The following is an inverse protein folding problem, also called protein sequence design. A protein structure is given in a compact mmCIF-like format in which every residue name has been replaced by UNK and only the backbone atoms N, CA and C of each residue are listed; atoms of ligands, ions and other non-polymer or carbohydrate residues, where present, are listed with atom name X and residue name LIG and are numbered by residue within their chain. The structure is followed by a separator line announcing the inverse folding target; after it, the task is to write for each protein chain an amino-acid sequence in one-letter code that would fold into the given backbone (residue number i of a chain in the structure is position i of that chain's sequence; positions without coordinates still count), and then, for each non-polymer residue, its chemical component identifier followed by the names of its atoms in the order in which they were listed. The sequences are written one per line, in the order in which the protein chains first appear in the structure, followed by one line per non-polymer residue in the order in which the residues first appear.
data_IF_250537107351
#
_entry.id   IF_250537107351
#
_cell.length_a   1.000
_cell.length_b   1.000
_cell.length_c   1.000
_cell.angle_alpha   90.00
_cell.angle_beta   90.00
_cell.angle_gamma   90.00
#
_symmetry.space_group_name_H-M   'P 1'
#
loop_
_entity.id
_entity.type
_entity.pdbx_description
1 polymer ?
#
# COMPACT_ATOMS: atom_id res chain seq x y z
N UNK A 1 -62.23 -40.96 -9.40
CA UNK A 1 -61.71 -39.77 -10.05
C UNK A 1 -61.23 -38.96 -9.43
N UNK A 2 -61.27 -38.76 -8.45
CA UNK A 2 -60.57 -37.82 -7.49
C UNK A 2 -59.57 -37.75 -6.45
N UNK A 3 -58.52 -38.98 -7.01
CA UNK A 3 -57.44 -39.64 -6.43
C UNK A 3 -55.95 -39.03 -7.47
N UNK A 4 -56.57 -38.89 -8.59
CA UNK A 4 -55.37 -38.55 -9.79
C UNK A 4 -54.90 -37.22 -10.14
N UNK A 5 -55.85 -35.92 -9.18
CA UNK A 5 -55.44 -34.54 -9.31
C UNK A 5 -54.85 -33.81 -7.96
N UNK A 6 -55.07 -34.99 -6.96
CA UNK A 6 -54.09 -34.32 -6.06
C UNK A 6 -52.50 -34.29 -6.26
N UNK A 7 -52.25 -35.61 -6.73
CA UNK A 7 -50.54 -35.70 -7.24
C UNK A 7 -50.03 -34.90 -8.16
N UNK A 8 -51.01 -34.07 -9.15
CA UNK A 8 -50.11 -33.43 -9.83
C UNK A 8 -50.00 -32.05 -9.35
N UNK A 9 -50.18 -31.55 -7.98
CA UNK A 9 -50.52 -30.08 -7.53
C UNK A 9 -49.40 -30.02 -6.51
N UNK A 10 -49.13 -31.82 -5.88
CA UNK A 10 -47.68 -31.72 -5.24
C UNK A 10 -46.48 -31.60 -6.23
N UNK A 11 -46.48 -31.65 -6.84
CA UNK A 11 -45.24 -31.57 -7.95
C UNK A 11 -44.76 -30.32 -8.41
N UNK A 12 -45.54 -29.21 -8.83
CA UNK A 12 -45.34 -28.24 -9.04
C UNK A 12 -45.21 -27.30 -7.94
N UNK A 13 -44.92 -27.37 -6.66
CA UNK A 13 -44.47 -26.63 -5.43
C UNK A 13 -42.91 -26.96 -5.41
N UNK A 14 -42.62 -27.85 -5.71
CA UNK A 14 -40.87 -28.69 -5.11
C UNK A 14 -40.23 -28.14 -6.00
N UNK A 15 -40.46 -27.39 -7.39
CA UNK A 15 -39.58 -26.95 -8.12
C UNK A 15 -39.37 -25.54 -8.34
N UNK A 16 -40.43 -24.68 -7.45
CA UNK A 16 -40.30 -23.32 -7.48
C UNK A 16 -39.00 -22.92 -6.24
N UNK A 17 -38.62 -23.71 -5.35
CA UNK A 17 -38.09 -23.37 -4.00
C UNK A 17 -36.12 -23.97 -4.40
N UNK A 18 -36.39 -24.03 -5.64
CA UNK A 18 -34.42 -24.17 -6.28
C UNK A 18 -34.05 -23.06 -6.89
N UNK A 19 -34.31 -22.12 -7.26
CA UNK A 19 -34.20 -21.08 -7.70
C UNK A 19 -33.44 -19.67 -7.29
N UNK A 20 -32.98 -19.05 -6.31
CA UNK A 20 -32.98 -18.42 -5.84
C UNK A 20 -31.92 -18.41 -4.67
N UNK A 21 -30.43 -18.48 -4.93
CA UNK A 21 -29.36 -18.72 -3.88
C UNK A 21 -28.67 -18.23 -5.41
N UNK A 22 -28.81 -16.65 -5.48
CA UNK A 22 -28.03 -16.15 -6.57
C UNK A 22 -26.12 -16.36 -5.99
N UNK A 23 -25.11 -17.22 -6.97
CA UNK A 23 -24.11 -17.23 -6.44
C UNK A 23 -23.50 -16.16 -6.04
N UNK A 24 -23.04 -15.87 -4.33
CA UNK A 24 -21.88 -15.25 -3.77
C UNK A 24 -20.81 -14.83 -4.71
N UNK A 25 -20.93 -13.23 -5.02
CA UNK A 25 -20.36 -12.30 -5.76
C UNK A 25 -18.44 -12.79 -5.37
N UNK A 26 -17.92 -13.76 -6.61
CA UNK A 26 -16.55 -13.90 -5.77
C UNK A 26 -15.70 -12.64 -5.46
N UNK A 27 -14.77 -12.85 -4.76
CA UNK A 27 -14.13 -11.65 -3.88
C UNK A 27 -12.91 -11.41 -5.03
N UNK A 28 -12.88 -10.14 -4.88
CA UNK A 28 -11.46 -9.69 -5.55
C UNK A 28 -10.52 -9.89 -5.28
N UNK A 29 -9.35 -10.94 -6.24
CA UNK A 29 -8.68 -11.41 -5.58
C UNK A 29 -7.18 -10.34 -4.89
N UNK A 30 -7.65 -9.16 -5.01
CA UNK A 30 -6.72 -7.62 -4.71
C UNK A 30 -6.54 -7.80 -3.10
N UNK A 31 -5.10 -8.27 -2.64
CA UNK A 31 -4.84 -8.40 -1.13
C UNK A 31 -4.97 -6.76 -0.98
N UNK A 32 -6.09 -6.51 0.11
CA UNK A 32 -5.80 -5.02 0.85
C UNK A 32 -5.11 -5.62 1.87
N UNK A 33 -4.33 -4.11 2.38
CA UNK A 33 -3.72 -4.20 3.59
C UNK A 33 -3.82 -2.60 4.17
N UNK A 34 -3.25 -2.43 5.35
CA UNK A 34 -3.00 -1.05 6.00
C UNK A 34 -2.02 -0.68 6.93
N UNK A 35 -1.62 0.26 6.18
CA UNK A 35 -0.15 0.48 6.99
C UNK A 35 0.16 1.59 7.69
N UNK A 36 0.55 1.41 9.01
CA UNK A 36 1.09 2.20 9.90
C UNK A 36 2.31 2.41 10.64
N UNK A 37 2.94 3.37 11.52
CA UNK A 37 4.44 3.22 12.30
C UNK A 37 3.87 2.53 13.49
N UNK A 38 2.93 2.69 14.43
CA UNK A 38 2.58 2.16 15.65
C UNK A 38 2.16 0.54 15.30
N UNK A 39 2.98 0.02 15.90
CA UNK A 39 2.58 -1.34 16.42
C UNK A 39 1.22 -1.96 17.63
N UNK A 40 0.63 -0.66 18.07
CA UNK A 40 -0.76 -0.54 18.94
C UNK A 40 -1.87 -0.54 18.07
N UNK A 41 -1.41 -0.76 16.40
CA UNK A 41 -2.88 -1.19 15.60
C UNK A 41 -3.00 -2.06 15.93
N UNK A 42 -1.87 -3.21 15.97
CA UNK A 42 -2.34 -5.07 15.61
C UNK A 42 -2.97 -5.41 17.38
N UNK A 43 -3.58 -4.63 18.31
CA UNK A 43 -4.05 -4.84 19.62
C UNK A 43 -5.41 -3.74 19.90
N UNK A 44 -6.00 -3.14 18.51
CA UNK A 44 -6.71 -2.70 18.41
C UNK A 44 -8.25 -3.52 17.65
N UNK A 45 -9.40 -3.61 18.72
CA UNK A 45 -10.28 -4.60 18.29
C UNK A 45 -10.87 -4.27 16.95
N UNK A 46 -10.56 -3.33 16.73
CA UNK A 46 -11.77 -2.61 15.46
C UNK A 46 -10.48 -3.06 13.95
N UNK A 47 -8.95 -2.76 14.67
CA UNK A 47 -8.53 -3.11 13.59
C UNK A 47 -8.20 -5.12 13.18
N UNK A 48 -8.27 -5.63 14.69
CA UNK A 48 -8.72 -7.31 14.35
C UNK A 48 -10.17 -7.41 13.30
N UNK A 49 -10.86 -6.58 13.85
CA UNK A 49 -11.99 -7.04 12.94
C UNK A 49 -12.30 -6.79 11.57
N UNK A 50 -11.59 -5.99 11.04
CA UNK A 50 -11.11 -6.18 9.70
C UNK A 50 -10.44 -7.68 9.04
N UNK A 51 -9.80 -8.26 10.14
CA UNK A 51 -9.68 -9.64 9.62
C UNK A 51 -8.21 -9.41 8.22
N UNK A 52 -7.63 -8.14 8.64
CA UNK A 52 -6.81 -7.75 7.33
C UNK A 52 -4.88 -8.48 7.85
N UNK A 53 -4.63 -9.14 6.61
CA UNK A 53 -3.37 -10.09 6.63
C UNK A 53 -1.87 -8.98 6.22
N UNK A 54 -2.12 -8.03 5.66
CA UNK A 54 -0.96 -7.62 5.15
C UNK A 54 -0.77 -5.87 5.74
N UNK A 55 0.34 -5.84 5.90
CA UNK A 55 0.98 -4.22 6.70
C UNK A 55 1.77 -3.83 5.53
N UNK A 56 2.40 -2.71 5.69
CA UNK A 56 3.76 -1.86 5.45
C UNK A 56 3.91 -1.02 6.29
N UNK A 57 4.96 -0.77 6.62
CA UNK A 57 6.40 -0.27 7.57
C UNK A 57 7.30 0.18 6.60
N UNK A 58 7.80 1.51 6.99
CA UNK A 58 9.12 1.82 6.27
C UNK A 58 9.71 2.15 8.10
N UNK A 59 11.16 2.22 7.29
CA UNK A 59 12.57 2.11 7.95
C UNK A 59 13.31 2.87 7.13
N UNK A 60 14.02 3.50 7.97
CA UNK A 60 15.72 3.90 7.32
C UNK A 60 16.66 3.61 7.03
N UNK A 61 17.09 3.82 6.09
CA UNK A 61 18.29 2.85 5.27
C UNK A 61 19.50 2.18 6.49
N UNK A 62 19.66 3.39 7.07
CA UNK A 62 20.56 3.06 8.22
C UNK A 62 20.31 2.56 9.51
N UNK A 63 18.46 1.92 9.90
CA UNK A 63 18.36 1.26 10.95
C UNK A 63 18.54 0.28 11.57
N UNK A 64 19.75 -0.56 11.13
CA UNK A 64 20.70 -1.66 11.56
C UNK A 64 22.03 -1.03 12.43
N UNK A 65 21.82 0.40 12.28
CA UNK A 65 23.20 1.10 13.09
C UNK A 65 22.36 2.00 14.29
N UNK A 66 20.85 2.47 14.03
CA UNK A 66 20.15 2.76 15.06
C UNK A 66 20.16 1.60 16.21
N UNK A 67 20.50 1.51 17.35
CA UNK A 67 19.51 0.57 18.25
C UNK A 67 17.95 0.89 18.16
N UNK A 68 17.60 2.37 18.85
CA UNK A 68 16.50 2.70 19.10
C UNK A 68 15.24 2.78 17.81
N UNK A 69 15.79 2.80 16.93
CA UNK A 69 15.36 2.47 15.55
C UNK A 69 14.63 1.03 14.56
N UNK A 70 15.72 0.74 15.54
CA UNK A 70 15.89 -0.93 15.09
C UNK A 70 14.82 -1.95 15.74
N UNK A 71 15.28 -1.32 17.12
CA UNK A 71 13.88 -2.57 18.24
C UNK A 71 12.60 -1.73 17.85
N UNK A 72 12.23 -0.74 17.64
CA UNK A 72 11.15 -0.20 17.00
C UNK A 72 10.64 -0.68 16.22
N UNK A 73 11.60 -1.12 14.74
CA UNK A 73 11.12 -1.65 13.85
C UNK A 73 11.13 -3.28 13.82
N UNK A 74 11.75 -3.52 14.88
CA UNK A 74 11.68 -4.97 15.04
C UNK A 74 10.11 -5.63 16.17
N UNK A 75 9.98 -4.55 16.73
CA UNK A 75 8.65 -4.59 17.56
C UNK A 75 7.44 -4.60 16.83
N UNK A 76 7.65 -3.76 15.68
CA UNK A 76 5.99 -4.00 14.84
C UNK A 76 6.30 -5.07 14.20
N UNK A 77 7.09 -5.53 13.43
CA UNK A 77 7.53 -6.51 12.41
C UNK A 77 6.67 -7.86 13.23
N UNK A 78 7.32 -8.12 14.83
CA UNK A 78 6.76 -9.20 15.35
C UNK A 78 5.69 -9.01 16.26
N UNK A 79 4.80 -7.96 16.45
CA UNK A 79 3.40 -7.68 16.97
C UNK A 79 2.35 -7.73 15.31
N UNK A 80 2.82 -7.52 14.37
CA UNK A 80 2.39 -7.92 13.33
C UNK A 80 2.60 -8.95 12.54
N UNK A 81 3.17 -10.28 12.90
CA UNK A 81 3.50 -11.44 12.79
C UNK A 81 3.07 -12.09 13.74
N UNK A 82 2.65 -11.82 15.29
CA UNK A 82 2.11 -12.37 15.97
C UNK A 82 0.27 -12.15 15.80
N UNK A 83 0.21 -10.83 15.18
CA UNK A 83 -1.39 -10.91 14.72
C UNK A 83 -1.50 -11.70 13.64
N UNK A 84 -0.47 -12.38 12.89
CA UNK A 84 -0.92 -12.98 11.38
C UNK A 84 -0.70 -12.21 10.09
N UNK A 85 -0.39 -11.02 10.50
CA UNK A 85 -0.11 -9.97 9.30
C UNK A 85 1.24 -10.03 8.69
N UNK A 86 1.35 -10.33 7.41
CA UNK A 86 2.89 -9.85 6.69
C UNK A 86 2.99 -8.60 6.51
N UNK A 87 4.07 -8.20 6.73
CA UNK A 87 5.26 -7.02 6.45
C UNK A 87 5.67 -6.55 5.49
N UNK A 88 5.27 -5.48 4.85
CA UNK A 88 5.80 -4.62 3.29
C UNK A 88 6.98 -3.97 4.36
N UNK A 89 8.00 -4.67 4.39
CA UNK A 89 9.34 -3.52 4.69
C UNK A 89 9.65 -2.32 3.82
N UNK A 90 9.73 -1.44 3.72
CA UNK A 90 9.87 -0.09 2.99
C UNK A 90 11.00 0.87 3.47
N UNK A 91 12.13 0.92 2.71
CA UNK A 91 12.97 1.41 3.23
C UNK A 91 12.84 2.89 3.05
N UNK A 92 12.77 4.28 3.46
CA UNK A 92 12.24 5.63 3.10
C UNK A 92 13.59 6.23 3.67
N UNK A 93 13.51 7.73 3.82
CA UNK A 93 14.37 8.66 4.21
C UNK A 93 14.53 8.58 5.84
N UNK A 94 15.73 9.01 6.47
CA UNK A 94 15.70 9.29 8.16
C UNK A 94 15.16 10.32 8.83
N UNK A 95 14.60 11.86 7.76
CA UNK A 95 14.47 12.92 8.53
C UNK A 95 13.00 12.99 7.42
N UNK A 96 11.94 12.60 7.55
CA UNK A 96 10.65 13.13 7.06
C UNK A 96 9.96 14.58 7.46
N UNK A 97 10.77 14.99 8.43
CA UNK A 97 10.60 16.46 8.88
C UNK A 97 11.78 17.79 7.80
N UNK A 98 12.49 16.91 7.54
CA UNK A 98 13.68 17.67 6.87
C UNK A 98 13.09 18.26 5.12
N UNK A 99 13.26 19.38 5.10
CA UNK A 99 12.92 19.85 3.22
C UNK A 99 13.26 18.95 2.48
N UNK A 100 14.25 17.82 2.47
CA UNK A 100 14.89 16.97 1.81
C UNK A 100 15.67 16.33 2.94
N UNK A 101 15.65 14.63 3.02
CA UNK A 101 16.64 13.92 4.20
C UNK A 101 17.61 13.50 3.29
N UNK A 102 18.43 13.05 4.13
CA UNK A 102 20.26 13.03 3.90
C UNK A 102 19.91 11.98 2.68
N UNK A 103 21.26 12.54 2.26
CA UNK A 103 21.82 11.38 1.23
C UNK A 103 22.55 10.62 1.73
N UNK A 104 21.95 9.07 1.43
CA UNK A 104 22.85 7.98 1.30
C UNK A 104 23.52 7.22 0.20
N UNK A 105 25.12 7.21 0.78
CA UNK A 105 25.45 6.92 -1.11
C UNK A 105 25.11 5.53 -1.26
N UNK A 106 25.14 5.45 -2.45
CA UNK A 106 24.97 3.80 -2.71
C UNK A 106 25.98 2.66 -2.46
N UNK A 107 27.04 3.07 -2.08
CA UNK A 107 27.48 2.03 -1.28
C UNK A 107 27.45 1.56 0.24
N UNK A 108 26.68 2.59 0.89
CA UNK A 108 26.54 2.80 2.68
C UNK A 108 24.87 1.90 2.14
N UNK A 109 24.10 2.82 1.64
CA UNK A 109 22.82 1.70 0.96
C UNK A 109 23.35 0.58 1.30
N UNK A 110 23.82 -0.11 0.01
CA UNK A 110 24.11 -2.03 -0.01
C UNK A 110 24.77 -2.34 0.86
N UNK A 111 25.57 -1.68 1.54
CA UNK A 111 25.89 -2.16 3.02
C UNK A 111 24.78 -2.84 3.95
N UNK A 112 24.13 -1.01 4.36
CA UNK A 112 23.39 -1.22 5.16
C UNK A 112 21.96 -2.14 5.16
N UNK A 113 21.12 -2.46 3.49
CA UNK A 113 20.24 -3.22 3.21
C UNK A 113 20.75 -4.41 3.65
N UNK A 114 21.90 -4.78 2.67
CA UNK A 114 22.02 -6.10 3.17
C UNK A 114 22.27 -7.00 4.38
N UNK A 115 22.47 -6.16 5.44
CA UNK A 115 22.15 -6.82 7.38
C UNK A 115 20.67 -6.34 7.27
N UNK A 116 19.93 -5.47 6.69
CA UNK A 116 18.72 -5.72 6.80
C UNK A 116 17.67 -6.38 6.65
N UNK A 117 17.99 -6.94 5.68
CA UNK A 117 17.36 -8.05 4.96
C UNK A 117 17.67 -9.13 5.43
N UNK A 118 18.93 -9.21 5.79
CA UNK A 118 19.48 -10.56 6.70
C UNK A 118 18.75 -10.78 7.99
N UNK A 119 18.05 -9.46 9.21
CA UNK A 119 17.69 -9.10 10.14
C UNK A 119 16.11 -9.86 10.24
N UNK A 120 15.92 -8.66 9.18
CA UNK A 120 14.06 -8.93 8.90
C UNK A 120 13.69 -10.39 8.18
N UNK A 121 14.60 -10.93 7.06
CA UNK A 121 14.26 -12.27 7.11
C UNK A 121 14.05 -13.12 7.94
N UNK A 122 15.09 -13.37 9.07
CA UNK A 122 14.53 -13.62 9.95
C UNK A 122 13.36 -14.00 11.02
N UNK A 123 13.23 -12.48 11.03
CA UNK A 123 11.57 -12.13 11.65
C UNK A 123 10.43 -12.60 10.95
N UNK A 124 10.83 -13.01 9.50
CA UNK A 124 9.54 -13.53 8.62
C UNK A 124 9.23 -12.36 7.15
N UNK A 125 9.90 -11.36 7.29
CA UNK A 125 9.52 -10.13 6.40
C UNK A 125 10.02 -11.27 4.62
N UNK A 126 9.01 -10.84 4.14
CA UNK A 126 9.16 -11.67 2.54
C UNK A 126 8.84 -10.58 1.61
N UNK A 127 8.58 -9.42 1.81
CA UNK A 127 8.30 -8.23 1.03
C UNK A 127 8.93 -6.89 1.20
N UNK A 128 9.63 -6.75 0.45
CA UNK A 128 10.85 -5.22 0.41
C UNK A 128 10.55 -4.05 -0.48
N UNK A 129 10.92 -2.73 0.03
CA UNK A 129 10.81 -1.96 -0.92
C UNK A 129 12.33 -0.99 -0.67
N UNK A 130 12.60 -0.98 -1.88
CA UNK A 130 14.00 -0.02 -1.90
C UNK A 130 14.38 0.91 -1.84
N UNK A 131 12.91 2.09 -1.87
CA UNK A 131 13.30 3.36 -1.47
C UNK A 131 11.64 3.94 -1.77
N UNK A 132 11.14 4.33 -0.95
CA UNK A 132 10.24 4.84 -0.52
C UNK A 132 9.41 6.56 -1.66
N UNK A 133 8.44 6.93 -1.98
CA UNK A 133 8.56 8.17 -2.85
C UNK A 133 9.30 8.63 -3.31
N UNK A 134 10.31 7.59 -4.91
CA UNK A 134 11.73 8.12 -5.07
C UNK A 134 11.51 9.75 -5.40
N UNK A 135 10.40 10.29 -6.58
CA UNK A 135 10.16 11.01 -7.01
C UNK A 135 9.83 12.43 -6.22
N UNK A 136 8.97 12.27 -4.98
CA UNK A 136 9.07 13.05 -3.96
C UNK A 136 10.26 13.89 -3.17
N UNK A 137 10.06 15.47 -4.11
CA UNK A 137 10.91 16.79 -3.12
C UNK A 137 11.66 16.16 -2.10
N UNK A 138 10.96 15.49 -0.82
CA UNK A 138 11.31 15.21 0.83
C UNK A 138 12.45 14.12 0.71
N UNK A 139 12.35 13.60 -0.51
CA UNK A 139 13.18 12.27 -0.62
C UNK A 139 14.52 12.42 -1.34
N UNK A 140 15.81 12.24 -0.95
CA UNK A 140 16.90 12.50 -1.51
C UNK A 140 17.35 11.85 -3.10
N UNK A 141 16.07 10.67 -3.38
CA UNK A 141 16.37 10.42 -5.06
C UNK A 141 15.54 11.34 -5.99
N UNK A 142 14.81 12.30 -5.48
CA UNK A 142 14.05 13.10 -5.94
C UNK A 142 14.42 13.51 -7.38
N UNK A 143 15.63 14.37 -7.53
CA UNK A 143 16.81 14.68 -8.51
C UNK A 143 18.41 14.02 -8.79
N UNK A 144 18.16 12.40 -8.09
CA UNK A 144 19.06 11.56 -8.17
C UNK A 144 18.94 10.41 -8.76
N UNK A 145 18.31 10.22 -9.75
CA UNK A 145 17.77 9.10 -10.33
C UNK A 145 18.51 8.04 -10.23
N UNK A 146 19.86 8.48 -10.59
CA UNK A 146 21.40 7.22 -10.21
C UNK A 146 20.93 6.28 -9.03
N UNK A 147 20.81 7.45 -8.02
CA UNK A 147 20.61 6.55 -6.68
C UNK A 147 19.48 5.66 -6.60
N UNK A 148 18.28 6.09 -7.21
CA UNK A 148 17.16 5.35 -6.68
C UNK A 148 17.80 3.93 -7.99
N UNK A 149 18.17 4.25 -8.98
CA UNK A 149 18.39 2.58 -9.75
C UNK A 149 19.61 1.58 -8.84
N UNK A 150 20.32 2.44 -8.20
CA UNK A 150 21.37 1.40 -7.46
C UNK A 150 20.83 1.19 -6.45
N UNK A 151 20.21 1.71 -5.31
CA UNK A 151 18.64 1.00 -4.41
C UNK A 151 18.35 0.23 -4.91
N UNK A 152 17.55 0.23 -5.90
CA UNK A 152 16.83 -1.05 -6.63
C UNK A 152 18.00 -2.20 -6.87
N UNK A 153 19.10 -2.11 -7.52
CA UNK A 153 19.50 -2.82 -7.90
C UNK A 153 20.48 -3.60 -6.61
N UNK A 154 20.66 -2.88 -5.66
CA UNK A 154 21.14 -3.20 -4.57
C UNK A 154 20.41 -4.26 -3.19
N UNK A 155 18.99 -3.74 -3.32
CA UNK A 155 17.62 -4.49 -2.27
C UNK A 155 17.77 -5.87 -3.58
N UNK A 156 17.60 -5.66 -4.94
CA UNK A 156 17.31 -7.03 -5.71
C UNK A 156 18.82 -8.32 -5.66
N UNK A 157 19.87 -7.40 -5.17
CA UNK A 157 20.58 -8.35 -5.25
C UNK A 157 21.13 -8.81 -2.92
N UNK A 158 20.41 -7.87 -2.53
CA UNK A 158 20.26 -8.61 -1.32
C UNK A 158 19.30 -9.54 -0.83
N UNK A 159 18.06 -9.20 -1.61
CA UNK A 159 17.07 -10.55 -1.66
C UNK A 159 17.32 -11.38 -2.23
N UNK A 160 17.59 -11.61 -3.41
CA UNK A 160 17.25 -12.55 -4.26
C UNK A 160 18.24 -13.57 -4.32
N UNK A 161 19.19 -13.37 -3.51
CA UNK A 161 20.54 -14.36 -3.36
C UNK A 161 20.02 -14.66 -1.82
N UNK A 162 19.20 -14.39 -1.31
CA UNK A 162 18.93 -15.15 0.15
C UNK A 162 17.23 -15.95 0.33
N UNK A 163 16.09 -15.29 -0.46
CA UNK A 163 15.32 -15.37 -1.00
C UNK A 163 14.56 -15.28 -2.59
N UNK A 164 14.62 -16.28 -2.76
CA UNK A 164 13.73 -16.66 -4.21
C UNK A 164 12.11 -16.37 -4.39
N UNK A 165 11.69 -16.56 -3.11
CA UNK A 165 10.39 -16.57 -3.49
C UNK A 165 9.87 -14.58 -2.75
N UNK A 166 10.92 -14.14 -2.27
CA UNK A 166 10.53 -12.57 -2.11
C UNK A 166 9.77 -11.94 -2.97
N UNK A 167 9.10 -10.80 -2.36
CA UNK A 167 9.07 -9.48 -3.60
C UNK A 167 9.68 -8.58 -3.43
N UNK A 168 9.93 -7.93 -4.45
CA UNK A 168 10.86 -6.71 -4.03
C UNK A 168 10.15 -5.35 -5.14
N UNK A 169 9.48 -4.53 -4.01
CA UNK A 169 9.17 -2.71 -4.56
C UNK A 169 10.03 -2.31 -5.28
N UNK A 170 10.61 -2.21 -6.75
CA UNK A 170 12.03 -1.96 -7.22
C UNK A 170 11.43 -0.72 -7.04
N UNK A 171 10.64 0.25 -7.57
CA UNK A 171 10.24 1.56 -8.22
C UNK A 171 9.11 1.99 -7.20
N UNK A 172 8.94 3.16 -6.44
CA UNK A 172 8.27 3.53 -5.80
C UNK A 172 7.64 5.06 -6.02
N UNK A 173 6.67 5.31 -6.28
CA UNK A 173 6.56 6.42 -7.11
C UNK A 173 5.05 6.95 -6.58
N UNK A 174 4.76 8.40 -6.16
CA UNK A 174 4.03 9.75 -5.95
C UNK A 174 3.16 9.76 -7.38
N UNK A 175 1.64 9.99 -7.38
CA UNK A 175 1.37 10.36 -8.73
C UNK A 175 1.25 12.24 -8.25
N UNK A 176 2.32 12.66 -8.28
CA UNK A 176 3.09 13.55 -8.60
C UNK A 176 2.85 14.33 -10.45
N UNK A 177 2.94 15.47 -10.29
CA UNK A 177 3.40 16.13 -11.86
C UNK A 177 4.98 15.80 -12.66
N UNK A 178 4.47 15.23 -13.67
CA UNK A 178 6.06 14.72 -14.04
C UNK A 178 6.34 13.42 -13.79
N UNK A 179 5.62 12.73 -12.66
CA UNK A 179 5.71 11.25 -12.77
C UNK A 179 5.97 10.30 -13.91
N UNK A 180 5.92 10.59 -14.84
CA UNK A 180 6.37 9.97 -16.15
C UNK A 180 7.63 10.11 -16.61
N UNK A 181 8.36 11.56 -16.16
CA UNK A 181 9.31 11.80 -16.68
C UNK A 181 10.85 10.96 -16.19
N UNK A 182 10.44 11.30 -14.72
CA UNK A 182 10.92 10.31 -13.34
C UNK A 182 11.02 8.90 -13.83
N UNK A 183 9.99 8.08 -14.30
CA UNK A 183 9.49 6.94 -14.75
C UNK A 183 10.74 6.40 -15.74
N UNK A 184 10.40 7.13 -16.65
CA UNK A 184 11.16 7.08 -17.90
C UNK A 184 12.53 7.23 -17.56
N UNK A 185 13.20 8.56 -16.77
CA UNK A 185 14.20 8.37 -16.72
C UNK A 185 15.12 7.07 -15.91
N UNK A 186 14.62 6.88 -15.06
CA UNK A 186 14.62 5.11 -14.35
C UNK A 186 14.99 4.18 -15.30
N UNK A 187 14.02 3.90 -16.00
CA UNK A 187 14.20 2.66 -16.54
C UNK A 187 15.15 3.12 -17.82
N UNK A 188 15.09 4.23 -18.31
CA UNK A 188 16.91 4.45 -19.16
C UNK A 188 17.95 4.12 -18.70
N UNK A 189 18.26 4.34 -17.22
CA UNK A 189 19.28 3.84 -16.93
C UNK A 189 19.68 2.44 -16.36
N UNK A 190 18.49 1.13 -16.69
CA UNK A 190 18.44 0.11 -16.71
C UNK A 190 18.93 -0.68 -17.85
N UNK A 191 19.48 -1.80 -18.00
CA UNK A 191 19.38 -2.35 -19.13
C UNK A 191 18.49 -3.06 -19.24
N UNK A 192 18.32 -4.11 -20.34
CA UNK A 192 17.31 -5.11 -20.27
C UNK A 192 17.15 -6.56 -19.55
N UNK A 193 17.78 -6.59 -19.24
CA UNK A 193 18.39 -7.24 -18.14
C UNK A 193 17.53 -6.63 -16.95
N UNK A 194 18.10 -5.75 -16.56
CA UNK A 194 17.47 -5.17 -15.04
C UNK A 194 15.91 -4.74 -15.02
N UNK A 195 15.65 -4.07 -16.40
CA UNK A 195 14.10 -3.73 -16.46
C UNK A 195 12.96 -5.10 -16.16
N UNK A 196 13.69 -6.13 -16.71
CA UNK A 196 12.89 -7.45 -16.46
C UNK A 196 12.70 -7.85 -15.10
N UNK A 197 13.76 -7.15 -13.78
CA UNK A 197 13.59 -7.59 -12.65
C UNK A 197 12.94 -6.73 -11.97
N UNK A 198 12.57 -5.56 -12.28
CA UNK A 198 11.74 -3.90 -11.68
C UNK A 198 10.26 -5.26 -11.66
N UNK A 199 10.18 -6.57 -11.27
CA UNK A 199 8.50 -7.46 -10.95
C UNK A 199 7.46 -6.56 -10.58
N UNK A 200 7.80 -5.47 -9.24
CA UNK A 200 6.74 -4.52 -8.75
C UNK A 200 7.08 -3.41 -8.71
N UNK A 201 6.00 -2.56 -8.93
CA UNK A 201 6.19 -1.08 -9.11
C UNK A 201 4.73 -0.20 -7.70
N UNK A 202 5.41 0.15 -6.88
CA UNK A 202 4.73 1.05 -5.53
C UNK A 202 4.30 1.98 -6.65
N UNK A 203 2.69 2.62 -6.40
CA UNK A 203 1.91 3.67 -6.56
C UNK A 203 1.27 4.21 -5.30
N UNK A 204 1.73 5.40 -5.22
CA UNK A 204 0.89 6.06 -4.17
C UNK A 204 0.07 7.53 -5.00
N UNK A 205 -1.14 7.23 -5.19
CA UNK A 205 -2.27 7.81 -5.60
C UNK A 205 -2.96 8.78 -4.41
N UNK A 206 -2.55 9.21 -3.76
CA UNK A 206 -3.45 10.39 -2.96
C UNK A 206 -3.81 11.38 -3.75
N UNK A 207 -3.06 11.78 -4.62
CA UNK A 207 -3.80 12.74 -5.72
C UNK A 207 -5.05 12.33 -6.44
N UNK A 208 -4.97 11.66 -7.04
CA UNK A 208 -6.20 10.70 -8.04
C UNK A 208 -7.15 10.46 -6.72
N UNK A 209 -7.29 9.69 -5.86
CA UNK A 209 -7.72 9.23 -4.35
C UNK A 209 -8.98 10.43 -3.91
N UNK A 210 -8.54 11.79 -3.68
CA UNK A 210 -8.56 12.38 -3.07
C UNK A 210 -9.48 13.87 -3.94
N UNK A 211 -8.66 13.55 -5.63
CA UNK A 211 -9.24 14.55 -6.41
C UNK A 211 -10.46 13.95 -7.25
N UNK A 212 -11.14 12.72 -6.63
CA UNK A 212 -11.91 11.45 -7.92
C UNK A 212 -11.01 11.72 -9.32
N UNK A 213 -10.03 11.21 -9.46
CA UNK A 213 -9.70 11.31 -10.79
C UNK A 213 -8.89 9.89 -10.60
N UNK A 214 -7.67 9.34 -12.14
CA UNK A 214 -7.08 8.44 -12.35
C UNK A 214 -5.94 8.89 -13.09
N UNK A 215 -5.87 9.69 -13.38
CA UNK A 215 -5.05 10.45 -14.57
C UNK A 215 -3.50 10.22 -14.07
N UNK A 216 -3.20 10.37 -12.63
CA UNK A 216 -1.57 10.21 -11.88
C UNK A 216 -1.12 8.30 -12.05
N UNK A 217 -2.35 7.83 -11.47
CA UNK A 217 -2.12 6.13 -11.84
C UNK A 217 -2.26 5.75 -12.94
N UNK A 218 -3.17 6.39 -13.84
CA UNK A 218 -2.83 5.94 -15.55
C UNK A 218 -1.24 5.87 -16.04
N UNK A 219 -1.08 7.51 -15.56
CA UNK A 219 0.32 7.62 -16.32
C UNK A 219 1.53 6.66 -15.67
N UNK A 220 1.55 6.59 -14.55
CA UNK A 220 2.67 5.85 -14.29
C UNK A 220 2.42 4.17 -14.79
N UNK A 221 1.23 3.97 -14.36
CA UNK A 221 1.02 2.40 -15.46
C UNK A 221 1.76 2.54 -16.84
N UNK A 222 1.23 3.36 -17.67
CA UNK A 222 1.37 3.76 -18.71
C UNK A 222 3.22 4.02 -19.06
N UNK A 223 3.92 4.54 -18.23
CA UNK A 223 5.18 4.86 -18.38
C UNK A 223 5.51 3.93 -18.07
N UNK A 224 5.38 2.84 -17.14
CA UNK A 224 5.81 1.59 -17.06
C UNK A 224 5.87 0.58 -17.84
N UNK A 225 5.02 0.42 -18.17
CA UNK A 225 4.08 -0.59 -19.31
C UNK A 225 5.11 -0.60 -21.12
N UNK A 226 5.29 0.42 -21.19
CA UNK A 226 7.06 0.90 -22.13
C UNK A 226 8.03 0.13 -22.06
N UNK A 227 8.30 0.03 -20.68
CA UNK A 227 9.70 -0.62 -20.59
C UNK A 227 9.69 -2.07 -20.21
N UNK A 228 8.48 -2.24 -19.30
CA UNK A 228 8.33 -3.86 -18.83
C UNK A 228 6.99 -3.87 -18.90
N UNK A 229 6.41 -5.00 -19.92
CA UNK A 229 4.85 -5.15 -20.07
C UNK A 229 4.44 -6.21 -18.78
N UNK A 230 5.76 -6.67 -17.98
CA UNK A 230 5.03 -7.86 -17.30
C UNK A 230 5.14 -7.59 -15.41
N UNK A 231 5.70 -6.30 -15.45
CA UNK A 231 5.58 -5.60 -13.90
C UNK A 231 4.26 -5.67 -12.86
N UNK A 232 3.86 -5.91 -12.30
CA UNK A 232 3.00 -6.04 -11.40
C UNK A 232 3.09 -4.51 -10.73
N UNK A 233 1.74 -4.04 -10.47
CA UNK A 233 1.56 -2.77 -9.76
C UNK A 233 0.70 -2.96 -7.62
N UNK A 234 1.04 -2.55 -7.01
CA UNK A 234 0.98 -2.00 -6.27
C UNK A 234 0.51 -0.65 -5.46
N UNK A 235 -1.07 -0.85 -5.03
CA UNK A 235 -0.69 0.58 -4.55
C UNK A 235 -0.23 0.46 -2.45
N UNK A 236 1.02 0.58 -2.70
CA UNK A 236 1.95 0.52 -1.73
C UNK A 236 1.48 1.31 -0.66
N UNK A 237 0.91 2.54 -1.08
CA UNK A 237 0.62 3.81 -0.26
C UNK A 237 -0.57 4.41 -1.03
N UNK A 238 -1.56 4.74 0.09
CA UNK A 238 -3.22 5.25 -0.66
C UNK A 238 -3.89 5.52 0.61
N UNK A 239 -5.15 6.11 -0.10
CA UNK A 239 -5.78 6.47 1.24
C UNK A 239 -6.55 7.89 0.92
N UNK A 240 -7.88 8.05 2.04
CA UNK A 240 -8.38 9.45 1.76
C UNK A 240 -8.02 10.20 2.98
N UNK A 241 -7.87 11.49 2.65
CA UNK A 241 -7.29 12.56 3.34
C UNK A 241 -8.22 13.17 4.20
N UNK A 242 -8.28 13.24 5.46
CA UNK A 242 -9.06 14.05 6.42
C UNK A 242 -8.72 15.43 6.24
N UNK A 243 -7.32 15.56 6.21
CA UNK A 243 -6.54 16.87 6.12
C UNK A 243 -5.21 16.72 5.50
N UNK A 244 -4.97 17.87 4.84
CA UNK A 244 -3.28 18.06 4.13
C UNK A 244 -3.44 19.98 3.74
N UNK A 245 -3.05 20.45 4.52
CA UNK A 245 -2.80 21.95 4.79
C UNK A 245 -4.02 22.50 3.55
N UNK A 246 -3.52 23.64 3.10
CA UNK A 246 -4.65 24.42 1.99
C UNK A 246 -5.38 23.23 0.98
N UNK A 247 -4.60 22.68 0.51
CA UNK A 247 -4.75 21.22 -0.66
C UNK A 247 -6.32 20.92 -0.33
N UNK A 248 -6.16 20.06 0.68
CA UNK A 248 -7.55 20.00 1.74
C UNK A 248 -7.26 20.41 3.14
N UNK A 249 -8.39 21.05 3.72
CA UNK A 249 -8.67 21.79 4.95
C UNK A 249 -9.77 20.17 5.31
N UNK A 250 -9.29 19.84 6.57
CA UNK A 250 -10.37 18.83 7.62
C UNK A 250 -11.91 18.73 7.18
N UNK A 251 -12.09 17.22 6.88
CA UNK A 251 -13.13 17.04 7.15
C UNK A 251 -13.60 15.39 6.65
N UNK A 252 -13.97 14.88 7.57
CA UNK A 252 -14.03 13.66 7.21
C UNK A 252 -15.21 12.79 6.84
N UNK A 253 -16.06 13.89 6.92
CA UNK A 253 -17.54 13.15 5.69
C UNK A 253 -16.91 13.66 4.01
N UNK A 254 -15.81 14.24 3.89
CA UNK A 254 -15.13 13.79 2.50
C UNK A 254 -13.98 12.66 2.36
N UNK A 255 -13.68 12.46 3.34
CA UNK A 255 -12.33 11.36 3.93
C UNK A 255 -13.29 9.98 3.92
N UNK A 256 -14.71 10.18 4.23
CA UNK A 256 -15.53 8.52 4.50
C UNK A 256 -16.00 8.80 2.76
N UNK A 257 -16.19 9.51 1.44
CA UNK A 257 -16.57 9.90 0.39
C UNK A 257 -15.75 8.86 -0.19
N UNK A 258 -14.19 9.91 -0.25
CA UNK A 258 -13.08 9.64 -1.13
C UNK A 258 -12.72 8.37 -0.93
N UNK A 259 -12.52 7.66 0.58
CA UNK A 259 -12.41 6.29 0.55
C UNK A 259 -12.52 5.33 -0.33
N UNK A 260 -13.90 5.65 -1.05
CA UNK A 260 -14.32 4.53 -2.12
C UNK A 260 -13.31 4.56 -3.50
N UNK A 261 -12.64 5.56 -3.58
CA UNK A 261 -12.21 5.86 -4.99
C UNK A 261 -10.75 4.82 -4.97
N UNK A 262 -10.38 4.64 -3.65
CA UNK A 262 -8.87 3.36 -3.51
C UNK A 262 -9.51 2.71 -4.33
N UNK A 263 -10.44 1.71 -3.75
CA UNK A 263 -11.23 0.39 -3.95
C UNK A 263 -11.80 0.27 -5.43
N UNK A 264 -12.22 1.19 -6.13
CA UNK A 264 -12.75 1.61 -7.24
C UNK A 264 -11.53 1.46 -7.93
N UNK A 265 -10.28 2.62 -7.78
CA UNK A 265 -8.82 2.63 -8.77
C UNK A 265 -8.60 1.04 -8.57
N UNK A 266 -8.29 0.42 -7.38
CA UNK A 266 -7.70 -1.11 -7.62
C UNK A 266 -8.33 -1.67 -8.65
N UNK A 267 -9.56 -1.78 -8.37
CA UNK A 267 -10.30 -2.44 -9.48
C UNK A 267 -10.54 -2.71 -10.50
N UNK A 268 -10.79 -0.86 -11.17
CA UNK A 268 -10.49 -0.23 -12.58
C UNK A 268 -8.54 -1.03 -13.14
N UNK A 269 -8.05 -1.28 -12.14
CA UNK A 269 -6.62 -1.38 -12.88
C UNK A 269 -5.99 -3.13 -12.36
N UNK A 270 -6.65 -3.48 -12.17
CA UNK A 270 -6.46 -4.91 -12.10
C UNK A 270 -6.39 -5.36 -13.11
N UNK A 271 -7.12 -5.63 -14.33
CA UNK A 271 -6.48 -5.58 -15.22
C UNK A 271 -5.30 -5.90 -15.98
N UNK A 272 -4.60 -4.56 -15.21
CA UNK A 272 -3.41 -3.62 -16.07
C UNK A 272 -2.38 -3.86 -14.47
N UNK A 273 -2.78 -5.08 -14.06
CA UNK A 273 -1.66 -5.88 -13.06
C UNK A 273 -1.69 -5.47 -11.48
N UNK A 274 -2.61 -4.72 -11.06
CA UNK A 274 -2.47 -4.00 -9.38
C UNK A 274 -2.92 -5.54 -8.67
N UNK A 275 -2.50 -5.67 -7.98
CA UNK A 275 -2.66 -7.02 -7.07
C UNK A 275 -2.51 -6.63 -5.42
N UNK A 276 -2.03 -5.66 -5.26
CA UNK A 276 -2.41 -5.69 -3.89
C UNK A 276 -2.39 -3.74 -3.53
N UNK A 277 -3.11 -3.21 -1.98
CA UNK A 277 -3.59 -1.88 -1.81
C UNK A 277 -2.88 -2.03 -0.91
N UNK A 278 -2.52 -1.16 -0.25
CA UNK A 278 -2.14 -0.55 1.43
C UNK A 278 -3.06 0.61 1.66
N UNK A 279 -3.77 0.53 2.53
CA UNK A 279 -4.63 2.22 3.05
C UNK A 279 -3.25 2.71 4.09
N UNK A 280 -3.19 4.12 4.07
CA UNK A 280 -2.54 4.83 4.94
C UNK A 280 -3.24 6.08 5.07
N UNK A 281 -3.01 6.06 6.65
CA UNK A 281 -2.71 5.02 7.68
C UNK A 281 -4.27 4.58 8.64
N UNK A 282 -3.68 3.80 9.53
CA UNK A 282 -4.49 3.30 11.10
C UNK A 282 -4.81 5.00 11.97
N UNK A 283 -4.07 5.32 12.90
CA UNK A 283 -3.88 6.52 13.34
C UNK A 283 -4.08 7.65 12.86
N UNK A 284 -5.24 8.49 12.95
CA UNK A 284 -5.45 9.22 12.97
C UNK A 284 -4.33 10.72 13.89
N UNK A 285 -4.29 11.87 13.44
CA UNK A 285 -3.28 12.80 13.88
C UNK A 285 -3.94 14.15 14.83
N UNK A 286 -4.17 14.56 15.60
CA UNK A 286 -4.40 15.68 16.66
C UNK A 286 -4.74 17.11 15.27
N UNK A 287 -5.79 16.62 14.32
CA UNK A 287 -6.03 17.90 13.21
C UNK A 287 -7.10 18.00 14.06
N UNK A 288 -8.17 19.20 13.72
CA UNK A 288 -9.32 19.59 14.00
C UNK A 288 -10.37 20.08 12.58
N UNK A 289 -11.15 21.20 12.88
CA UNK A 289 -11.52 22.55 11.81
C UNK A 289 -11.24 23.60 12.00
N UNK A 290 -10.49 23.86 12.83
CA UNK A 290 -9.71 25.28 13.36
C UNK A 290 -8.59 25.16 12.99
N UNK A 291 -7.63 23.75 12.04
CA UNK A 291 -6.23 24.04 11.80
C UNK A 291 -6.21 24.64 10.33
N UNK A 292 -6.77 25.02 9.49
CA UNK A 292 -6.90 25.68 8.30
C UNK A 292 -5.91 25.03 7.54
N UNK A 293 -5.08 26.26 7.18
CA UNK A 293 -4.00 25.97 6.20
C UNK A 293 -2.71 25.31 6.55
N UNK A 294 -2.42 25.16 8.15
CA UNK A 294 -2.07 24.28 9.47
C UNK A 294 -2.51 23.28 9.42
N UNK A 295 -2.83 22.21 9.16
CA UNK A 295 -3.41 21.05 9.08
C UNK A 295 -2.65 20.12 8.38
N UNK A 296 -1.73 19.55 9.21
CA UNK A 296 -0.79 18.45 9.06
C UNK A 296 -1.53 16.93 7.85
N UNK A 297 -0.73 16.14 6.98
CA UNK A 297 -1.23 14.95 6.66
C UNK A 297 -1.84 14.17 7.70
N UNK A 298 -3.40 13.89 7.22
CA UNK A 298 -3.50 13.08 8.14
C UNK A 298 -4.99 12.31 6.99
N UNK A 299 -4.50 10.94 7.29
CA UNK A 299 -5.40 9.91 6.68
C UNK A 299 -5.73 8.65 7.39
N UNK A 300 -5.97 8.72 8.90
CA UNK A 300 -5.78 8.07 9.83
C UNK A 300 -7.68 7.14 9.48
N UNK A 301 -7.81 5.86 9.72
CA UNK A 301 -9.04 5.60 9.80
C UNK A 301 -9.62 5.66 11.17
N UNK A 302 -8.77 5.48 12.15
CA UNK A 302 -9.20 5.93 13.79
C UNK A 302 -8.89 6.91 14.20
N UNK A 303 -9.22 7.83 15.15
CA UNK A 303 -8.53 9.14 15.88
C UNK A 303 -7.43 8.47 16.64
N UNK A 304 -6.62 9.96 17.21
CA UNK A 304 -5.15 9.04 17.66
C UNK A 304 -5.62 8.33 19.05
N UNK A 305 -6.80 8.45 19.55
CA UNK A 305 -7.30 7.50 20.92
C UNK A 305 -7.97 6.08 20.53
N UNK A 306 -7.96 6.22 19.24
CA UNK A 306 -8.51 4.32 18.67
C UNK A 306 -10.02 5.04 18.45
N UNK A 307 -10.41 5.33 18.42
CA UNK A 307 -11.99 5.89 18.33
C UNK A 307 -12.12 5.78 16.27
N UNK A 308 -12.76 4.97 15.84
CA UNK A 308 -13.46 4.98 14.96
C UNK A 308 -14.37 6.18 14.01
N UNK A 309 -13.47 6.66 12.93
CA UNK A 309 -13.61 7.84 12.47
C UNK A 309 -15.01 7.24 11.35
N UNK A 310 -16.06 8.11 10.91
CA UNK A 310 -16.99 7.67 9.74
C UNK A 310 -15.93 7.28 8.47
N UNK A 311 -14.77 7.14 7.57
CA UNK A 311 -14.54 6.81 6.88
C UNK A 311 -13.83 5.22 7.11
N UNK A 312 -13.91 4.47 8.39
CA UNK A 312 -13.64 3.65 9.04
C UNK A 312 -14.92 2.15 8.70
N UNK A 313 -16.00 3.19 9.00
CA UNK A 313 -17.11 2.27 8.49
C UNK A 313 -16.92 1.22 6.60
N UNK A 314 -16.99 2.82 6.24
CA UNK A 314 -16.86 2.56 4.98
C UNK A 314 -15.68 1.81 4.21
N UNK A 315 -14.59 1.48 5.10
CA UNK A 315 -13.72 0.90 4.30
C UNK A 315 -14.05 -0.34 4.78
N UNK A 316 -14.36 -0.46 6.08
CA UNK A 316 -14.69 -2.18 5.98
C UNK A 316 -15.74 -2.50 5.32
N UNK A 317 -16.89 -1.69 5.13
CA UNK A 317 -17.69 -2.27 4.29
C UNK A 317 -17.26 -2.53 2.77
N UNK A 318 -16.37 -1.70 2.30
CA UNK A 318 -15.71 -1.92 1.11
C UNK A 318 -14.73 -3.25 0.90
N UNK A 319 -13.89 -3.53 2.12
CA UNK A 319 -12.97 -4.57 2.16
C UNK A 319 -13.52 -5.88 2.09
N UNK A 320 -15.06 -6.06 2.60
CA UNK A 320 -15.61 -7.43 2.58
C UNK A 320 -15.47 -7.95 1.16
N UNK A 321 -15.43 -6.83 0.21
CA UNK A 321 -15.59 -7.51 -1.35
C UNK A 321 -13.78 -7.88 -2.13
N UNK A 322 -12.56 -7.80 -0.50
CA UNK A 322 -11.82 -7.96 -1.31
C UNK A 322 -11.02 -8.70 -0.57
N UNK A 323 -10.24 -9.71 -1.04
CA UNK A 323 -8.73 -10.93 -0.52
C UNK A 323 -8.08 -9.89 0.79
N UNK A 324 -7.91 -10.55 1.94
CA UNK A 324 -7.73 -10.27 3.17
C UNK A 324 -6.49 -10.79 3.68
#
# INVERSE_FOLDING_TARGET
MIFKTLLRCLALFVVAALLTAAPAAAKSPIGVGLADQSPEMFTSPEFRALKIKRTRYFVPADVMQDATERVEAKAFVEAARAAGVSTLLHISTSDLRAKRGPVVSPSAYRRNVGRLVVYFRKLGVKDFGAWNEVNHKTQETWNRVGNAVSYFKSMYSAVHGRCRTCSIVGLDVLDQRGVEKYVASFYKRLDTRWRARVKVVGIHNYSDVNRNRSTGTAKIIRSVRKYNKRTKFWFTETGALASFGKAFPYSESRQASRIRNMFTFATRYRPQGVERVYSYNWFGIENGPSCGSRCRFDAGLVDPDGTPRPVYAVFKSKLANYAR
#
